data_IF_257742494261
#
_entry.id   IF_257742494261
#
_cell.length_a   1.000
_cell.length_b   1.000
_cell.length_c   1.000
_cell.angle_alpha   90.00
_cell.angle_beta   90.00
_cell.angle_gamma   90.00
#
_symmetry.space_group_name_H-M   'P 1'
#
loop_
_entity.id
_entity.type
_entity.pdbx_description
1 polymer ?
#
# COMPACT_ATOMS: atom_id res chain seq x y z
N UNK A 1 -7.08 5.13 -1.57
CA UNK A 1 -7.58 4.40 -0.66
C UNK A 1 -8.16 4.92 0.54
N UNK A 2 -8.56 5.98 1.22
CA UNK A 2 -9.22 7.07 2.59
C UNK A 2 -10.51 6.70 1.46
N UNK A 3 -10.63 7.44 -0.09
CA UNK A 3 -11.76 7.86 -0.64
C UNK A 3 -12.31 6.61 -1.57
N UNK A 4 -11.39 5.50 -1.42
CA UNK A 4 -11.76 3.96 -2.36
C UNK A 4 -10.92 3.09 -1.89
N UNK A 5 -11.46 2.11 -0.98
CA UNK A 5 -10.78 0.80 -0.75
C UNK A 5 -10.09 0.27 -1.76
N UNK A 6 -10.92 0.19 -2.89
CA UNK A 6 -10.49 -0.63 -3.76
C UNK A 6 -9.53 -0.85 -4.69
N UNK A 7 -8.99 1.14 -4.62
CA UNK A 7 -8.11 1.33 -5.59
C UNK A 7 -6.96 0.56 -5.30
N UNK A 8 -6.16 -0.24 -4.46
CA UNK A 8 -4.82 -0.96 -4.37
C UNK A 8 -4.80 -2.20 -5.51
N UNK A 9 -6.20 -2.43 -6.09
CA UNK A 9 -6.88 -3.17 -6.84
C UNK A 9 -6.57 -3.13 -8.49
N UNK A 10 -6.45 -1.78 -8.62
CA UNK A 10 -7.19 -1.31 -9.65
C UNK A 10 -5.83 -1.13 -10.85
N UNK A 11 -4.50 -1.11 -10.00
CA UNK A 11 -3.70 -1.11 -11.12
C UNK A 11 -3.00 -2.20 -12.06
N UNK A 12 -4.03 -2.85 -12.35
CA UNK A 12 -3.85 -4.16 -13.51
C UNK A 12 -2.50 -5.23 -13.04
N UNK A 13 -1.42 -4.83 -14.50
CA UNK A 13 0.08 -5.53 -14.03
C UNK A 13 0.96 -4.25 -13.18
N UNK A 14 0.73 -3.27 -13.03
CA UNK A 14 1.94 -2.67 -11.99
C UNK A 14 2.19 -2.82 -10.83
N UNK A 15 3.09 -3.22 -10.40
CA UNK A 15 3.68 -3.11 -8.95
C UNK A 15 3.44 -1.76 -8.49
N UNK A 16 2.86 -2.10 -6.66
CA UNK A 16 2.37 -1.07 -6.13
C UNK A 16 3.31 -0.96 -4.78
N UNK A 17 4.05 0.34 -4.74
CA UNK A 17 4.81 0.67 -3.54
C UNK A 17 4.16 1.24 -2.80
N UNK A 18 3.92 1.06 -1.34
CA UNK A 18 3.55 1.61 0.10
C UNK A 18 4.13 1.93 1.13
N UNK A 19 4.53 3.45 0.89
CA UNK A 19 5.03 3.78 1.99
C UNK A 19 4.76 3.58 3.29
N UNK A 20 5.45 3.09 4.68
CA UNK A 20 5.35 2.72 5.76
C UNK A 20 4.35 3.49 6.45
N UNK A 21 4.80 4.91 6.41
CA UNK A 21 4.24 6.07 6.52
C UNK A 21 2.39 5.97 6.25
N UNK A 22 2.30 5.51 5.46
CA UNK A 22 1.04 5.50 4.86
C UNK A 22 0.15 4.33 5.57
N UNK A 23 0.79 3.18 6.30
CA UNK A 23 0.04 2.89 7.14
C UNK A 23 -0.33 3.24 8.97
N UNK A 24 1.35 4.12 9.15
CA UNK A 24 0.35 4.78 10.39
C UNK A 24 -0.61 5.65 10.10
N UNK A 25 -0.89 6.86 9.09
CA UNK A 25 -1.77 7.31 8.56
C UNK A 25 -3.42 6.80 8.60
N UNK A 26 -3.22 5.74 7.94
CA UNK A 26 -4.34 4.71 8.10
C UNK A 26 -4.85 4.12 9.11
N UNK A 27 -3.93 3.59 10.49
CA UNK A 27 -3.94 3.43 11.53
C UNK A 27 -4.72 4.88 12.19
N UNK A 28 -4.08 5.82 12.00
CA UNK A 28 -4.52 7.09 12.55
C UNK A 28 -5.61 7.70 12.31
N UNK A 29 -6.44 7.07 11.17
CA UNK A 29 -8.29 7.42 11.09
C UNK A 29 -9.10 6.28 10.58
N UNK A 30 -8.67 5.24 11.36
CA UNK A 30 -9.44 3.75 11.90
C UNK A 30 -10.14 4.08 12.70
N UNK A 31 -10.53 5.68 13.65
CA UNK A 31 -11.09 5.49 14.92
C UNK A 31 -12.62 6.56 14.45
N UNK A 32 -13.89 6.43 14.55
CA UNK A 32 -14.94 6.55 14.35
C UNK A 32 -16.10 6.55 13.64
N UNK A 33 -17.04 6.78 13.03
CA UNK A 33 -17.75 6.45 12.48
C UNK A 33 -18.02 7.09 10.96
N UNK A 34 -17.40 7.74 10.81
CA UNK A 34 -17.16 8.34 8.99
C UNK A 34 -16.80 7.64 8.15
N UNK A 35 -17.07 8.28 6.77
CA UNK A 35 -17.23 7.02 5.85
C UNK A 35 -15.65 6.76 5.72
N UNK A 36 -14.88 7.54 5.91
CA UNK A 36 -13.11 7.50 5.62
C UNK A 36 -12.38 6.61 6.68
N UNK A 37 -13.25 6.09 8.14
CA UNK A 37 -13.05 5.16 8.69
C UNK A 37 -13.16 3.76 8.70
N UNK A 38 -15.10 4.31 7.77
CA UNK A 38 -14.99 2.70 7.15
C UNK A 38 -13.96 2.25 6.10
N UNK A 39 -13.39 3.25 5.30
CA UNK A 39 -12.55 2.83 4.15
C UNK A 39 -11.02 2.40 4.64
N UNK A 40 -11.10 2.85 5.17
CA UNK A 40 -9.77 2.94 6.16
C UNK A 40 -9.64 1.03 7.00
N UNK A 41 -10.80 0.83 7.84
CA UNK A 41 -10.62 -0.39 7.87
C UNK A 41 -11.21 -1.56 6.88
N UNK A 42 -11.56 -1.05 5.94
CA UNK A 42 -11.83 -2.13 4.72
C UNK A 42 -10.05 -2.17 3.88
N UNK A 43 -9.36 -1.34 3.64
CA UNK A 43 -8.12 -1.29 3.19
C UNK A 43 -7.06 -2.10 4.06
N UNK A 44 -7.11 -1.63 5.79
CA UNK A 44 -6.38 -2.43 6.37
C UNK A 44 -6.68 -3.68 6.49
N UNK A 45 -8.38 -4.51 6.79
CA UNK A 45 -8.11 -5.61 6.23
C UNK A 45 -7.47 -6.45 5.10
N UNK A 46 -7.57 -5.46 4.12
CA UNK A 46 -7.25 -6.37 2.38
C UNK A 46 -5.71 -6.27 2.28
N UNK A 47 -5.11 -5.38 3.42
CA UNK A 47 -3.43 -5.49 3.44
C UNK A 47 -3.12 -6.39 4.66
N UNK A 48 -4.13 -6.55 5.65
CA UNK A 48 -3.63 -8.14 6.49
C UNK A 48 -3.89 -9.48 5.54
N UNK A 49 -5.01 -9.58 4.92
CA UNK A 49 -5.34 -10.73 4.61
C UNK A 49 -4.46 -10.69 3.07
N UNK A 50 -3.91 -9.60 2.21
CA UNK A 50 -2.88 -10.20 1.60
C UNK A 50 -1.84 -10.86 2.22
N UNK A 51 -1.04 -10.36 3.63
CA UNK A 51 0.26 -10.67 4.61
C UNK A 51 -0.25 -12.22 4.57
N UNK A 52 -1.68 -12.28 5.55
CA UNK A 52 -1.81 -13.59 5.51
C UNK A 52 -1.82 -15.05 4.48
N UNK A 53 -2.05 -14.22 3.53
CA UNK A 53 -1.66 -14.89 1.79
C UNK A 53 -0.53 -15.83 1.34
N UNK A 54 0.30 -14.85 2.08
CA UNK A 54 1.63 -15.36 2.16
C UNK A 54 2.17 -16.97 2.57
N UNK A 55 2.94 -17.47 1.82
CA UNK A 55 3.60 -18.49 2.63
C UNK A 55 4.46 -18.09 3.94
N UNK A 56 4.24 -18.82 5.04
CA UNK A 56 4.92 -17.97 6.40
C UNK A 56 6.45 -18.37 6.71
N UNK A 57 7.09 -18.64 5.57
CA UNK A 57 8.44 -18.43 5.60
C UNK A 57 9.00 -16.87 4.86
N UNK A 58 7.81 -16.57 4.02
CA UNK A 58 7.67 -15.39 3.16
C UNK A 58 6.76 -14.35 3.69
N UNK A 59 5.98 -14.33 4.76
CA UNK A 59 5.99 -13.30 5.87
C UNK A 59 6.45 -12.23 6.37
N UNK A 60 7.99 -13.14 6.93
CA UNK A 60 9.14 -12.44 7.33
C UNK A 60 10.01 -11.20 6.74
N UNK A 61 9.71 -11.51 4.82
CA UNK A 61 9.98 -11.09 4.06
C UNK A 61 9.59 -10.09 3.55
N UNK A 62 9.02 -8.91 3.77
CA UNK A 62 8.27 -8.13 2.86
C UNK A 62 8.63 -7.51 1.40
N UNK A 63 10.11 -7.63 1.47
CA UNK A 63 10.86 -7.29 -0.10
C UNK A 63 10.46 -7.74 -0.96
N UNK A 64 9.98 -8.97 -0.60
CA UNK A 64 9.89 -9.64 -2.09
C UNK A 64 8.32 -9.61 -3.06
N UNK A 65 7.58 -8.49 -1.90
CA UNK A 65 6.51 -8.18 -3.02
C UNK A 65 5.37 -9.11 -2.33
N UNK A 66 4.23 -9.25 -2.46
CA UNK A 66 3.07 -9.93 -2.49
C UNK A 66 2.31 -9.95 -3.50
N UNK A 67 1.73 -10.45 -4.17
CA UNK A 67 1.03 -10.43 -5.57
C UNK A 67 -0.69 -9.99 -5.08
N UNK A 68 -0.99 -8.89 -5.84
CA UNK A 68 -2.38 -8.54 -5.41
C UNK A 68 -3.55 -9.22 -5.40
N UNK A 69 -3.52 -10.23 -6.92
CA UNK A 69 -4.55 -11.58 -6.99
C UNK A 69 -4.45 -12.32 -5.60
N UNK A 70 -3.56 -12.58 -4.85
CA UNK A 70 -3.60 -13.25 -3.76
C UNK A 70 -5.14 -13.39 -3.07
N UNK A 71 -5.96 -12.27 -2.78
CA UNK A 71 -7.28 -12.22 -1.77
C UNK A 71 -8.11 -12.54 -3.43
N UNK A 72 -8.58 -12.98 -4.25
CA UNK A 72 -9.09 -13.09 -5.22
C UNK A 72 -9.34 -12.03 -6.70
N UNK A 73 -8.54 -11.22 -6.22
CA UNK A 73 -9.11 -9.86 -7.27
C UNK A 73 -7.91 -10.04 -8.82
N UNK A 74 -8.34 -11.25 -9.42
CA UNK A 74 -7.69 -11.53 -10.86
C UNK A 74 -7.01 -10.99 -11.55
N UNK A 75 -7.40 -9.48 -11.79
CA UNK A 75 -7.11 -8.57 -12.68
C UNK A 75 -5.96 -7.83 -12.34
N UNK A 76 -5.35 -7.68 -10.94
CA UNK A 76 -4.53 -7.59 -10.55
C UNK A 76 -3.34 -8.19 -10.29
N UNK A 77 -2.62 -8.38 -11.70
CA UNK A 77 -1.69 -8.98 -11.70
C UNK A 77 0.03 -8.50 -10.83
N UNK A 78 -0.27 -7.19 -10.57
CA UNK A 78 1.32 -6.41 -9.85
C UNK A 78 0.73 -7.42 -8.72
N UNK A 79 2.17 -6.71 -7.48
CA UNK A 79 2.92 -6.54 -6.23
C UNK A 79 2.89 -5.68 -5.66
N UNK A 80 2.37 -5.58 -4.22
CA UNK A 80 2.29 -4.91 -3.60
C UNK A 80 3.79 -5.47 -2.66
N UNK A 81 4.46 -4.03 -2.78
CA UNK A 81 5.43 -3.95 -1.61
C UNK A 81 5.64 -2.48 -0.82
N UNK A 82 5.95 -3.17 0.06
CA UNK A 82 6.40 -1.91 1.79
C UNK A 82 7.75 -1.68 1.48
N UNK A 83 7.45 -0.01 0.94
CA UNK A 83 9.10 0.52 1.82
C UNK A 83 9.34 0.90 2.35
N UNK A 84 9.94 0.28 2.86
CA UNK A 84 10.73 0.82 4.46
C UNK A 84 11.93 1.43 4.78
N UNK A 85 12.53 1.96 3.64
CA UNK A 85 13.50 2.52 3.31
C UNK A 85 12.96 3.92 2.69
N UNK A 86 13.82 5.01 2.93
CA UNK A 86 12.95 6.58 2.62
C UNK A 86 13.71 6.88 1.30
N UNK A 87 12.71 7.23 0.32
CA UNK A 87 12.92 7.02 -1.09
C UNK A 87 14.35 8.61 -0.97
N UNK A 88 15.22 8.19 -0.82
CA UNK A 88 16.29 9.36 -1.42
C UNK A 88 16.27 9.49 -3.10
N UNK A 89 15.37 10.54 -3.38
CA UNK A 89 15.29 11.08 -4.43
C UNK A 89 16.35 11.98 -4.83
N UNK A 90 17.07 11.60 -5.16
CA UNK A 90 18.26 12.39 -5.73
C UNK A 90 17.60 13.42 -6.73
N UNK A 91 18.13 14.55 -6.27
CA UNK A 91 17.74 16.12 -6.86
C UNK A 91 17.69 15.92 -8.71
N UNK A 92 16.37 15.88 -9.40
CA UNK A 92 17.01 15.89 -10.68
C UNK A 92 17.39 16.90 -11.26
N UNK A 93 18.79 16.90 -11.65
CA UNK A 93 19.43 18.69 -11.78
C UNK A 93 18.68 19.22 -13.25
N UNK A 94 18.29 20.26 -12.70
CA UNK A 94 17.24 21.70 -13.41
C UNK A 94 16.01 21.67 -12.74
N UNK A 95 15.40 21.10 -11.79
CA UNK A 95 14.35 21.87 -11.19
C UNK A 95 14.58 22.57 -9.94
N UNK A 96 14.16 23.79 -10.48
CA UNK A 96 14.18 24.80 -9.27
C UNK A 96 13.67 24.71 -8.31
N UNK A 97 14.87 24.59 -7.43
CA UNK A 97 14.27 24.74 -6.00
C UNK A 97 13.33 26.11 -5.66
N UNK A 98 11.61 25.97 -5.62
CA UNK A 98 11.10 27.19 -4.94
C UNK A 98 11.43 27.44 -3.40
N UNK A 99 11.73 28.66 -3.50
CA UNK A 99 12.34 29.20 -2.38
C UNK A 99 10.69 29.36 -1.63
N UNK A 100 10.82 28.91 -0.64
CA UNK A 100 9.36 29.36 0.88
C UNK A 100 10.83 30.36 1.51
#
# INVERSE_FOLDING_TARGET
>A
LMHDPSSLFRFQEHDVYLPMMTLEELDGHKKGLSEVSRHVRQVSRSLDSLIEALPEASRHCLSDGIPLASIGHSDATGRLFFQTEPLAIEPIAGLATGKA
#
